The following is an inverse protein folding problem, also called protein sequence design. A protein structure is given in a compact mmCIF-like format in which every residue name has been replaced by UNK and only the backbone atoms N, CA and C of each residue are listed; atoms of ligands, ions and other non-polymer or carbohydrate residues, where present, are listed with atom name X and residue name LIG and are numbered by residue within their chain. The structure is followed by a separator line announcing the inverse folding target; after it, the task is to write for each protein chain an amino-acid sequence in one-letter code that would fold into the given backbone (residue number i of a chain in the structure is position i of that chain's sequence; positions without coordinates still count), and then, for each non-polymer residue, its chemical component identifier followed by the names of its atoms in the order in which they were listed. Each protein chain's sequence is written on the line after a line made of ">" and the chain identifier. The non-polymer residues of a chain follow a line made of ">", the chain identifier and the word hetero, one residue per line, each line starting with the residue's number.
data_IF_674979504405
#
_entry.id   IF_674979504405
#
_cell.length_a   1.000
_cell.length_b   1.000
_cell.length_c   1.000
_cell.angle_alpha   90.00
_cell.angle_beta   90.00
_cell.angle_gamma   90.00
#
_symmetry.space_group_name_H-M   'P 1'
#
loop_
_entity.id
_entity.type
_entity.pdbx_description
1 polymer ?
#
# COMPACT_ATOMS: atom_id res chain seq x y z
N UNK A 1 20.26 -1.60 -4.01
CA UNK A 1 19.24 -2.65 -3.86
C UNK A 1 17.65 -3.24 -5.28
N UNK A 2 17.60 -4.32 -5.45
CA UNK A 2 16.25 -4.36 -6.25
C UNK A 2 15.03 -4.33 -5.40
N UNK A 3 13.84 -3.30 -5.88
CA UNK A 3 12.96 -2.64 -5.56
C UNK A 3 11.79 -3.62 -6.36
N UNK A 4 11.24 -3.95 -6.08
CA UNK A 4 9.74 -4.61 -6.33
C UNK A 4 8.57 -3.30 -5.67
N UNK A 5 7.84 -2.53 -6.82
CA UNK A 5 6.38 -1.52 -6.31
C UNK A 5 5.78 -2.01 -7.03
N UNK A 6 4.69 -2.36 -6.29
CA UNK A 6 3.31 -2.45 -7.15
C UNK A 6 2.26 -1.21 -7.26
N UNK A 7 1.57 -0.97 -8.49
CA UNK A 7 0.90 -0.01 -8.57
C UNK A 7 1.83 1.13 -9.09
N UNK A 8 3.00 0.97 -9.51
CA UNK A 8 3.63 2.12 -9.94
C UNK A 8 3.06 3.11 -11.19
N UNK A 9 2.10 3.28 -11.53
CA UNK A 9 1.21 3.99 -12.72
C UNK A 9 1.09 5.19 -12.44
N UNK A 10 0.80 5.28 -11.10
CA UNK A 10 0.53 6.92 -10.54
C UNK A 10 0.31 7.32 -8.97
N UNK A 11 0.28 7.99 -8.15
CA UNK A 11 0.22 8.30 -7.09
C UNK A 11 1.48 8.05 -6.30
N UNK A 12 0.78 7.41 -5.45
CA UNK A 12 2.28 7.15 -4.10
C UNK A 12 3.33 6.14 -4.81
N UNK A 13 3.10 5.23 -5.63
CA UNK A 13 3.46 4.28 -6.21
C UNK A 13 4.53 4.92 -7.38
N UNK A 14 4.09 5.63 -8.33
CA UNK A 14 5.03 6.72 -9.23
C UNK A 14 5.73 7.24 -8.09
N UNK A 15 5.76 8.12 -7.30
CA UNK A 15 6.81 9.16 -6.57
C UNK A 15 7.96 8.45 -5.58
N UNK A 16 6.92 6.77 -5.28
CA UNK A 16 8.17 6.35 -4.86
C UNK A 16 9.02 5.86 -5.34
N UNK A 17 8.16 5.57 -6.90
CA UNK A 17 9.81 4.58 -7.95
C UNK A 17 10.77 5.38 -8.55
N UNK A 18 10.03 7.00 -8.42
CA UNK A 18 11.33 7.92 -8.98
C UNK A 18 12.23 8.19 -8.11
N UNK A 19 11.50 8.18 -6.66
CA UNK A 19 12.50 8.67 -5.55
C UNK A 19 13.73 7.73 -5.26
N UNK A 20 13.17 6.32 -5.21
CA UNK A 20 14.14 5.58 -4.31
C UNK A 20 14.90 4.77 -6.28
N UNK A 21 14.80 5.47 -7.99
CA UNK A 21 15.70 5.87 -8.86
C UNK A 21 16.19 6.73 -8.71
N UNK A 22 16.51 7.88 -8.36
CA UNK A 22 16.78 9.20 -7.94
C UNK A 22 17.86 8.51 -6.54
N UNK A 23 17.59 7.86 -5.83
CA UNK A 23 18.70 7.39 -4.84
C UNK A 23 19.59 6.40 -5.16
N UNK A 24 19.30 6.03 -6.43
CA UNK A 24 20.55 4.91 -7.14
C UNK A 24 19.73 3.41 -7.16
N UNK A 25 18.27 3.21 -6.61
CA UNK A 25 18.31 2.02 -6.60
C UNK A 25 17.84 1.36 -7.83
N UNK A 26 17.94 -0.32 -8.26
CA UNK A 26 17.11 -0.43 -9.00
C UNK A 26 15.49 -0.71 -9.06
N UNK A 27 14.89 0.10 -9.38
CA UNK A 27 13.31 -0.13 -9.38
C UNK A 27 12.36 -1.05 -10.47
N UNK A 28 12.28 -1.95 -9.66
CA UNK A 28 11.17 -3.10 -10.50
C UNK A 28 9.51 -2.22 -10.58
N UNK A 29 9.37 -1.18 -11.28
CA UNK A 29 7.71 -0.59 -11.22
C UNK A 29 7.14 -1.41 -12.22
N UNK A 30 6.09 -2.09 -11.32
CA UNK A 30 5.14 -3.02 -11.95
C UNK A 30 3.50 -2.09 -12.04
N UNK A 31 2.46 -2.76 -12.93
CA UNK A 31 1.53 -1.76 -13.25
C UNK A 31 0.78 -2.58 -14.31
N UNK A 32 -0.57 -3.03 -14.08
CA UNK A 32 -1.42 -3.89 -14.79
C UNK A 32 -1.98 -3.33 -16.33
N UNK A 33 -1.78 -3.98 -17.54
CA UNK A 33 -1.92 -3.33 -18.51
C UNK A 33 -1.21 -2.38 -18.97
N UNK A 34 0.04 -2.44 -19.00
CA UNK A 34 1.35 -1.73 -19.04
C UNK A 34 1.66 -1.40 -20.46
N UNK A 35 0.39 -2.42 -21.81
CA UNK A 35 0.93 -1.98 -23.17
C UNK A 35 -0.56 -1.49 -23.18
N UNK A 36 -1.44 -1.41 -22.60
CA UNK A 36 -2.95 -1.22 -22.30
C UNK A 36 -3.30 0.34 -22.17
N UNK A 37 -4.06 0.23 -20.73
CA UNK A 37 -4.99 1.23 -20.27
C UNK A 37 -3.40 2.22 -19.56
N UNK A 38 -2.48 1.40 -19.29
CA UNK A 38 -1.52 2.44 -18.10
C UNK A 38 -0.12 2.20 -19.22
N UNK A 39 -0.40 1.88 -20.44
CA UNK A 39 0.81 2.67 -22.18
C UNK A 39 1.49 3.97 -21.56
N UNK A 40 0.92 5.03 -21.40
CA UNK A 40 1.21 6.37 -21.35
C UNK A 40 2.43 6.41 -20.35
N UNK A 41 1.25 5.68 -18.58
CA UNK A 41 2.46 5.85 -17.72
C UNK A 41 3.80 5.16 -17.43
N UNK A 42 4.03 3.86 -18.45
CA UNK A 42 5.05 3.13 -18.49
C UNK A 42 5.62 3.93 -19.26
N UNK A 43 5.55 4.25 -20.32
CA UNK A 43 6.18 5.06 -21.36
C UNK A 43 7.18 6.17 -20.15
N UNK A 44 6.17 7.19 -19.90
CA UNK A 44 6.95 8.31 -19.01
C UNK A 44 7.92 7.95 -17.78
N UNK A 45 7.51 6.29 -17.27
CA UNK A 45 8.45 6.03 -16.07
C UNK A 45 9.88 5.73 -17.23
N UNK A 46 9.77 5.28 -18.13
CA UNK A 46 10.70 4.45 -19.39
C UNK A 46 11.46 6.05 -19.66
N UNK A 47 10.95 6.72 -19.77
CA UNK A 47 11.22 8.32 -20.60
C UNK A 47 12.47 8.53 -19.06
N UNK A 48 11.62 9.12 -17.87
CA UNK A 48 12.34 9.20 -16.79
C UNK A 48 13.39 8.28 -16.37
N UNK A 49 13.43 7.52 -16.83
CA UNK A 49 14.55 6.21 -16.17
C UNK A 49 15.82 7.11 -17.36
N UNK A 50 15.51 6.60 -18.92
CA UNK A 50 16.79 6.98 -19.86
C UNK A 50 17.21 8.67 -19.69
N UNK A 51 16.23 9.02 -19.76
CA UNK A 51 16.61 10.78 -19.24
C UNK A 51 17.65 11.41 -18.47
N UNK A 52 17.48 10.69 -17.66
CA UNK A 52 18.43 10.80 -16.27
C UNK A 52 19.32 9.17 -15.53
N UNK A 53 19.44 8.90 -16.66
CA UNK A 53 20.44 7.34 -16.25
C UNK A 53 20.14 6.66 -15.10
N UNK A 54 18.43 6.00 -14.81
CA UNK A 54 18.17 5.42 -13.73
C UNK A 54 17.80 4.63 -14.31
N UNK A 55 18.08 2.91 -13.10
CA UNK A 55 17.95 2.29 -13.74
C UNK A 55 16.15 1.94 -12.66
N UNK A 56 15.48 2.32 -13.80
CA UNK A 56 14.30 1.73 -13.59
C UNK A 56 13.34 0.54 -14.72
N UNK A 57 13.09 -0.42 -14.30
CA UNK A 57 12.63 -1.53 -15.74
C UNK A 57 10.62 -1.71 -14.99
N UNK A 58 10.17 -1.40 -16.10
CA UNK A 58 8.66 -1.61 -16.35
C UNK A 58 8.13 -2.87 -16.17
N UNK A 59 7.26 -3.52 -15.70
CA UNK A 59 7.04 -5.03 -15.98
C UNK A 59 5.25 -4.94 -15.69
N UNK A 60 4.85 -5.32 -16.59
CA UNK A 60 3.31 -6.09 -16.68
C UNK A 60 3.04 -6.67 -15.12
N UNK A 61 2.07 -6.54 -14.09
CA UNK A 61 1.78 -7.26 -12.91
C UNK A 61 0.21 -6.86 -12.75
N UNK A 62 -0.64 -7.84 -12.58
CA UNK A 62 -2.13 -7.64 -12.21
C UNK A 62 -1.89 -8.40 -10.70
N UNK A 63 -2.21 -7.66 -9.34
CA UNK A 63 -1.75 -8.27 -7.99
C UNK A 63 -3.28 -8.93 -7.80
N UNK A 64 -4.28 -8.98 -8.47
CA UNK A 64 -5.48 -9.88 -8.67
C UNK A 64 -5.41 -11.50 -9.19
N UNK A 65 -4.34 -11.50 -10.10
CA UNK A 65 -3.84 -12.55 -11.16
C UNK A 65 -2.71 -13.42 -10.52
N UNK A 66 -3.16 -14.48 -10.22
CA UNK A 66 -1.78 -15.56 -9.54
C UNK A 66 -0.40 -15.67 -10.40
N UNK A 67 -1.11 -15.91 -12.19
CA UNK A 67 -0.24 -16.15 -13.23
C UNK A 67 0.70 -15.01 -13.30
N UNK A 68 0.07 -13.69 -13.42
CA UNK A 68 0.61 -12.48 -13.76
C UNK A 68 1.52 -12.25 -13.00
N UNK A 69 1.32 -12.26 -11.50
CA UNK A 69 2.28 -12.07 -10.29
C UNK A 69 3.23 -12.80 -10.01
N UNK A 70 3.34 -14.28 -10.08
CA UNK A 70 4.25 -15.26 -10.49
C UNK A 70 5.24 -14.96 -11.34
N UNK A 71 4.60 -14.81 -13.00
CA UNK A 71 5.42 -14.52 -14.48
C UNK A 71 6.31 -13.84 -13.75
N UNK A 72 5.20 -12.21 -13.10
CA UNK A 72 6.62 -10.90 -13.32
C UNK A 72 7.53 -10.94 -11.80
N UNK A 73 7.46 -11.71 -11.05
CA UNK A 73 8.14 -12.31 -9.52
C UNK A 73 9.79 -12.94 -10.33
N UNK A 74 8.61 -14.10 -11.45
CA UNK A 74 10.00 -14.74 -12.15
C UNK A 74 10.72 -14.10 -12.53
N UNK A 75 10.48 -13.55 -13.79
CA UNK A 75 11.03 -12.41 -14.68
C UNK A 75 12.12 -11.55 -13.68
N UNK A 76 12.03 -10.80 -12.69
CA UNK A 76 12.27 -9.97 -11.99
C UNK A 76 13.32 -11.00 -11.01
N UNK A 77 13.09 -12.03 -10.86
CA UNK A 77 14.61 -12.90 -10.11
C UNK A 77 14.96 -13.40 -10.78
N UNK A 78 14.69 -13.58 -12.42
CA UNK A 78 15.94 -13.95 -13.37
C UNK A 78 16.97 -12.96 -13.87
N UNK A 79 16.29 -11.64 -13.88
CA UNK A 79 17.03 -10.22 -13.96
C UNK A 79 18.27 -9.88 -13.15
N UNK A 80 17.56 -10.48 -11.50
CA UNK A 80 18.49 -10.14 -10.57
C UNK A 80 19.28 -11.16 -9.79
N UNK A 81 19.77 -12.10 -10.86
CA UNK A 81 19.94 -13.47 -10.00
C UNK A 81 19.46 -13.89 -8.60
N UNK A 82 17.81 -13.71 -8.71
CA UNK A 82 17.06 -13.76 -7.51
C UNK A 82 17.45 -12.53 -5.81
N UNK A 83 17.88 -11.74 -6.38
CA UNK A 83 18.41 -10.36 -5.65
C UNK A 83 17.08 -9.46 -5.39
N UNK A 84 15.50 -9.98 -4.86
CA UNK A 84 14.83 -9.31 -4.60
C UNK A 84 14.80 -8.62 -3.19
N UNK A 85 15.22 -7.41 -2.74
CA UNK A 85 15.89 -6.96 -1.76
C UNK A 85 14.25 -6.45 -1.03
N UNK A 86 13.21 -5.78 -1.63
CA UNK A 86 12.78 -4.94 -1.11
C UNK A 86 10.82 -5.68 -1.84
N UNK A 87 10.04 -5.47 -0.95
CA UNK A 87 8.76 -5.09 -1.82
C UNK A 87 7.56 -4.29 -1.31
N UNK A 88 7.34 -3.36 -1.61
CA UNK A 88 6.66 -2.49 -2.04
C UNK A 88 5.79 -2.66 -2.61
N UNK A 89 4.15 -3.21 -1.54
CA UNK A 89 2.65 -3.81 -1.65
C UNK A 89 1.87 -2.41 -1.64
N UNK A 90 2.59 -1.35 -2.79
CA UNK A 90 1.26 -0.04 -2.60
C UNK A 90 0.03 -0.01 -3.69
N UNK A 91 -0.10 -1.13 -4.79
CA UNK A 91 -1.66 -0.99 -5.08
C UNK A 91 -2.68 -1.31 -4.47
N UNK A 92 -3.55 -0.35 -4.64
CA UNK A 92 -4.46 -0.38 -3.71
C UNK A 92 -5.97 0.53 -4.39
N UNK A 93 -7.14 0.24 -3.87
CA UNK A 93 -8.22 0.80 -4.37
C UNK A 93 -8.79 1.78 -2.75
N UNK A 94 -9.68 2.54 -3.45
CA UNK A 94 -10.20 2.83 -2.24
C UNK A 94 -11.94 2.74 -2.69
N UNK A 95 -12.20 2.91 -1.33
CA UNK A 95 -14.10 2.58 -1.35
C UNK A 95 -15.20 3.55 -0.99
N UNK A 96 -16.20 4.28 -1.15
CA UNK A 96 -16.47 4.95 0.10
C UNK A 96 -17.89 4.92 -0.04
N UNK A 97 -19.06 4.88 0.68
CA UNK A 97 -20.58 4.83 0.62
C UNK A 97 -21.30 4.18 2.00
N UNK A 98 -22.42 4.13 1.99
CA UNK A 98 -23.21 3.40 2.96
C UNK A 98 -22.98 2.14 2.36
N UNK A 99 -22.88 1.61 3.92
CA UNK A 99 -22.46 -0.03 3.42
C UNK A 99 -23.22 -0.89 3.01
N UNK A 100 -24.50 -0.95 3.35
CA UNK A 100 -25.46 -1.37 2.97
C UNK A 100 -25.67 -1.58 1.07
N UNK A 101 -25.03 -0.21 0.97
CA UNK A 101 -25.41 0.02 -0.83
C UNK A 101 -24.18 -0.66 -1.40
N UNK A 102 -23.25 -1.51 -1.14
CA UNK A 102 -22.46 -1.96 -1.72
C UNK A 102 -22.58 -3.73 -2.14
N UNK A 103 -22.71 -4.14 -2.76
CA UNK A 103 -22.85 -5.39 -3.30
C UNK A 103 -21.27 -6.36 -2.98
N UNK A 104 -21.92 -7.45 -2.40
CA UNK A 104 -21.16 -8.24 -1.96
C UNK A 104 -19.84 -8.43 -3.07
N UNK A 105 -19.97 -8.79 -4.52
CA UNK A 105 -18.95 -8.89 -5.14
C UNK A 105 -18.09 -7.26 -5.72
N UNK A 106 -18.44 -6.38 -4.83
CA UNK A 106 -17.58 -5.34 -5.23
C UNK A 106 -16.84 -5.37 -4.15
N UNK A 107 -17.21 -5.79 -2.80
CA UNK A 107 -16.56 -5.80 -1.49
C UNK A 107 -15.46 -6.80 -1.75
N UNK A 108 -15.70 -8.19 -2.49
CA UNK A 108 -14.81 -9.10 -3.11
C UNK A 108 -14.10 -8.42 -3.90
N UNK A 109 -13.99 -7.72 -5.01
CA UNK A 109 -13.11 -6.85 -5.56
C UNK A 109 -12.37 -6.23 -4.82
N UNK A 110 -12.52 -5.65 -4.05
CA UNK A 110 -11.46 -4.48 -3.12
C UNK A 110 -10.86 -5.13 -2.61
N UNK A 111 -11.13 -6.33 -1.81
CA UNK A 111 -10.61 -7.25 -1.02
C UNK A 111 -9.47 -7.95 -2.21
N UNK A 112 -9.72 -8.53 -3.36
CA UNK A 112 -9.12 -9.06 -4.26
C UNK A 112 -7.38 -8.52 -4.23
N UNK A 113 -7.74 -6.92 -4.59
CA UNK A 113 -6.81 -5.54 -4.68
C UNK A 113 -6.00 -5.77 -3.46
N UNK A 114 -6.49 -5.23 -2.25
CA UNK A 114 -6.08 -4.63 -0.91
C UNK A 114 -5.72 -5.93 -0.11
N UNK A 115 -5.71 -7.09 -0.21
CA UNK A 115 -5.84 -7.82 0.70
C UNK A 115 -5.00 -8.85 -0.29
N UNK A 116 -5.95 -9.68 -0.67
CA UNK A 116 -5.29 -10.51 -1.96
C UNK A 116 -4.00 -10.79 -2.47
N UNK A 117 -4.01 -9.53 -3.34
CA UNK A 117 -3.09 -8.80 -3.89
C UNK A 117 -1.57 -8.71 -3.29
N UNK A 118 -1.33 -7.69 -2.44
CA UNK A 118 -0.62 -7.74 -1.16
C UNK A 118 0.04 -8.94 -0.89
N UNK A 119 -0.89 -10.34 -0.29
CA UNK A 119 -0.38 -11.40 -0.06
C UNK A 119 -0.17 -12.18 -1.25
N UNK A 120 -0.16 -12.45 -2.36
CA UNK A 120 0.16 -13.39 -3.49
C UNK A 120 1.54 -12.53 -4.14
N UNK A 121 2.04 -11.02 -3.96
CA UNK A 121 2.92 -10.68 -4.48
C UNK A 121 3.86 -10.68 -3.52
N UNK A 122 3.90 -10.78 -2.15
CA UNK A 122 4.26 -11.40 -0.92
C UNK A 122 5.08 -12.93 -0.68
N UNK A 123 3.71 -13.51 -0.99
CA UNK A 123 4.08 -14.98 -1.24
C UNK A 123 5.14 -15.50 -2.46
N UNK A 124 4.84 -14.83 -3.46
CA UNK A 124 5.71 -14.76 -4.87
C UNK A 124 7.48 -14.66 -4.65
N UNK A 125 7.43 -13.49 -3.97
CA UNK A 125 8.99 -12.84 -3.77
C UNK A 125 9.29 -13.62 -2.07
N UNK A 126 9.07 -13.98 -1.36
CA UNK A 126 9.44 -14.57 0.15
C UNK A 126 10.18 -15.73 -0.32
N UNK A 127 10.34 -16.76 -1.40
CA UNK A 127 11.06 -17.38 -1.59
C UNK A 127 12.50 -17.10 -1.73
N UNK A 128 12.46 -16.18 -2.18
CA UNK A 128 14.07 -15.28 -2.51
C UNK A 128 14.62 -14.74 -1.73
N UNK A 129 13.72 -14.05 -1.33
CA UNK A 129 14.09 -13.06 -0.09
C UNK A 129 14.67 -14.30 1.27
N UNK A 130 13.86 -15.55 1.43
CA UNK A 130 14.11 -16.37 2.93
C UNK A 130 15.63 -16.98 1.87
N UNK A 131 15.87 -17.48 0.89
CA UNK A 131 17.05 -17.93 0.45
C UNK A 131 18.34 -17.08 1.05
N UNK A 132 17.63 -16.06 0.86
CA UNK A 132 18.94 -14.92 1.28
C UNK A 132 19.08 -14.60 2.75
N UNK A 133 17.83 -14.82 3.57
CA UNK A 133 17.76 -14.51 4.58
C UNK A 133 18.11 -12.98 4.98
N UNK A 134 17.90 -12.30 4.09
CA UNK A 134 17.48 -10.87 3.78
C UNK A 134 16.35 -10.22 3.05
N UNK A 135 15.83 -9.49 3.66
CA UNK A 135 14.16 -8.60 3.06
C UNK A 135 13.68 -7.70 3.77
N UNK A 136 12.86 -7.29 3.15
CA UNK A 136 12.20 -6.13 3.25
C UNK A 136 10.55 -6.11 2.75
N UNK A 137 9.24 -6.21 3.15
CA UNK A 137 8.20 -5.81 2.80
C UNK A 137 7.78 -5.06 3.32
N UNK A 138 7.39 -3.76 3.10
CA UNK A 138 6.56 -2.90 2.86
C UNK A 138 5.20 -2.67 2.29
N UNK A 139 4.36 -2.36 3.29
CA UNK A 139 2.73 -2.97 3.39
C UNK A 139 2.11 -1.09 2.97
N UNK A 140 1.47 -0.98 1.65
CA UNK A 140 0.82 0.62 2.18
C UNK A 140 -0.10 0.36 2.67
N UNK A 141 -0.76 0.75 3.60
CA UNK A 141 -2.55 0.43 4.44
C UNK A 141 -2.72 1.94 4.30
N UNK A 142 -3.57 2.81 5.58
CA UNK A 142 -3.98 3.59 5.34
C UNK A 142 -4.09 3.86 7.03
N UNK A 143 -4.56 5.37 7.56
CA UNK A 143 -5.13 5.63 8.56
C UNK A 143 -6.01 5.01 9.27
N UNK A 144 -6.74 4.42 8.46
CA UNK A 144 -8.16 3.89 8.02
C UNK A 144 -8.35 2.58 8.23
N UNK A 145 -6.74 2.03 8.19
CA UNK A 145 -6.42 0.54 9.09
C UNK A 145 -6.69 0.13 10.27
N UNK A 146 -6.70 1.42 10.96
CA UNK A 146 -6.36 1.53 12.77
C UNK A 146 -7.88 2.31 12.85
N UNK A 147 -8.35 3.38 12.77
CA UNK A 147 -9.50 3.83 12.72
C UNK A 147 -10.95 3.55 11.67
N UNK A 148 -12.06 3.01 11.63
CA UNK A 148 -12.91 3.02 10.84
C UNK A 148 -13.84 4.13 10.89
N UNK A 149 -14.06 4.86 10.07
CA UNK A 149 -14.89 5.88 9.31
C UNK A 149 -16.07 6.03 9.30
N UNK A 150 -17.12 6.46 9.42
CA UNK A 150 -18.81 6.46 9.09
C UNK A 150 -18.65 6.32 7.11
N UNK A 151 -18.93 5.58 6.45
CA UNK A 151 -19.26 5.31 5.29
C UNK A 151 -17.39 4.53 4.63
N UNK A 152 -16.91 4.70 5.01
CA UNK A 152 -15.39 4.20 4.77
C UNK A 152 -15.24 2.39 5.08
N UNK A 153 -16.34 1.98 6.38
CA UNK A 153 -16.08 0.72 6.77
C UNK A 153 -15.85 -0.43 5.79
N UNK A 154 -16.65 -0.44 4.82
CA UNK A 154 -15.93 -1.50 3.52
C UNK A 154 -14.36 -1.56 3.21
N UNK A 155 -13.77 -0.35 3.12
CA UNK A 155 -12.13 0.21 2.36
C UNK A 155 -11.02 -0.16 4.10
N UNK A 156 -12.08 0.63 5.39
CA UNK A 156 -11.11 0.18 6.61
C UNK A 156 -10.97 -1.10 6.65
N UNK A 157 -12.21 -2.62 6.47
CA UNK A 157 -12.12 -3.18 6.33
C UNK A 157 -10.72 -3.89 6.14
N UNK A 158 -10.90 -4.00 4.27
CA UNK A 158 -10.38 -4.55 3.88
C UNK A 158 -8.65 -3.89 4.20
N UNK A 159 -8.33 -3.01 4.54
CA UNK A 159 -6.83 -2.25 5.65
C UNK A 159 -6.51 -2.95 6.55
N UNK A 160 -7.45 -2.64 7.53
CA UNK A 160 -7.38 -3.96 8.55
C UNK A 160 -7.10 -4.94 8.71
N UNK A 161 -7.41 -5.91 7.75
CA UNK A 161 -6.82 -6.98 7.54
C UNK A 161 -5.29 -7.47 6.46
N UNK A 162 -5.20 -6.40 5.83
CA UNK A 162 -4.08 -6.05 5.49
C UNK A 162 -2.97 -5.93 6.57
N UNK A 163 -3.37 -5.29 7.88
CA UNK A 163 -2.16 -5.30 8.58
C UNK A 163 -2.04 -6.17 9.51
N UNK A 164 -3.59 -6.76 9.80
CA UNK A 164 -3.53 -8.16 10.95
C UNK A 164 -2.43 -8.89 9.84
N UNK A 165 -2.87 -9.46 8.63
CA UNK A 165 -1.51 -10.32 8.04
C UNK A 165 -0.30 -9.88 7.86
N UNK A 166 -0.44 -8.42 7.76
CA UNK A 166 1.43 -7.89 8.02
C UNK A 166 1.67 -7.82 9.54
N UNK A 167 1.13 -7.91 10.31
CA UNK A 167 1.61 -8.05 11.54
C UNK A 167 1.60 -9.50 11.79
N UNK A 168 1.16 -10.42 11.62
CA UNK A 168 1.60 -11.91 11.79
C UNK A 168 3.08 -12.44 11.31
N UNK A 169 3.04 -11.84 9.60
CA UNK A 169 4.32 -11.77 8.59
C UNK A 169 5.17 -11.37 9.49
N UNK A 170 5.20 -10.51 10.18
CA UNK A 170 6.64 -10.05 10.91
C UNK A 170 6.99 -11.07 11.94
N UNK A 171 6.08 -11.81 12.39
CA UNK A 171 6.84 -12.24 13.62
C UNK A 171 7.25 -13.08 12.97
N UNK A 172 6.39 -13.97 11.69
CA UNK A 172 6.98 -15.22 11.07
C UNK A 172 7.99 -15.34 10.72
N UNK A 173 8.79 -13.79 9.78
CA UNK A 173 9.58 -13.77 9.56
C UNK A 173 10.83 -13.04 9.66
N UNK A 174 11.18 -12.46 11.41
CA UNK A 174 11.56 -12.05 11.85
C UNK A 174 12.89 -12.96 11.94
N UNK A 175 13.11 -14.25 12.61
CA UNK A 175 14.01 -15.02 12.49
C UNK A 175 14.68 -15.10 11.37
N UNK A 176 14.11 -15.02 9.89
CA UNK A 176 14.46 -15.08 8.68
C UNK A 176 15.61 -14.19 8.30
N UNK A 177 15.38 -13.34 8.74
CA UNK A 177 16.24 -11.81 8.52
C UNK A 177 15.39 -10.70 7.79
N UNK A 178 14.09 -11.25 7.54
CA UNK A 178 13.38 -10.21 7.12
C UNK A 178 12.36 -9.42 7.64
N UNK A 179 12.04 -8.07 7.13
CA UNK A 179 11.40 -6.93 8.33
C UNK A 179 10.12 -7.34 7.26
N UNK A 180 8.67 -6.85 8.18
CA UNK A 180 8.16 -6.16 7.71
C UNK A 180 7.59 -4.90 8.36
N UNK A 181 6.98 -3.90 7.26
CA UNK A 181 6.55 -2.57 7.80
C UNK A 181 5.16 -2.57 7.39
N UNK A 182 4.68 -1.79 7.84
CA UNK A 182 3.45 -1.02 7.51
C UNK A 182 3.68 0.85 7.42
N UNK A 183 2.84 1.02 6.27
CA UNK A 183 3.03 2.65 6.16
C UNK A 183 1.51 3.17 6.46
N UNK A 184 1.22 3.85 7.03
CA UNK A 184 -0.51 4.33 7.25
C UNK A 184 -0.62 6.03 6.63
N UNK A 185 -0.71 5.89 5.49
CA UNK A 185 -0.94 7.19 5.01
C UNK A 185 -2.28 7.76 5.38
N UNK A 186 -2.27 8.76 6.04
CA UNK A 186 -3.88 9.78 5.52
C UNK A 186 -4.44 10.31 4.26
N UNK A 187 -4.92 11.46 4.50
CA UNK A 187 -5.48 11.78 3.09
C UNK A 187 -4.37 12.74 1.98
N UNK A 188 -4.55 12.15 1.04
CA UNK A 188 -3.31 13.13 0.06
C UNK A 188 -4.24 13.35 -1.52
N UNK A 189 -3.86 14.53 -2.17
CA UNK A 189 -4.27 14.62 -3.66
C UNK A 189 -3.79 13.89 -4.65
N UNK A 190 -4.26 12.54 -4.57
CA UNK A 190 -3.96 11.22 -5.43
C UNK A 190 -4.59 10.98 -6.46
N UNK A 191 -4.68 10.21 -7.43
CA UNK A 191 -5.91 10.11 -8.24
C UNK A 191 -6.49 8.42 -7.87
N UNK A 192 -6.19 8.09 -6.45
CA UNK A 192 -6.87 6.73 -5.84
C UNK A 192 -8.24 6.93 -6.00
N UNK A 193 -8.82 8.90 -5.58
CA UNK A 193 -10.38 8.95 -5.24
C UNK A 193 -10.72 8.84 -6.41
N UNK A 194 -10.59 9.16 -7.63
CA UNK A 194 -11.19 9.11 -9.20
C UNK A 194 -11.03 7.67 -9.47
N UNK A 195 -10.23 6.85 -8.93
CA UNK A 195 -10.25 5.27 -9.50
C UNK A 195 -10.95 4.59 -8.17
N UNK A 196 -11.94 5.00 -7.28
CA UNK A 196 -12.04 4.31 -6.42
C UNK A 196 -13.58 3.98 -6.75
N UNK A 197 -13.84 2.59 -5.86
CA UNK A 197 -15.39 2.13 -5.75
C UNK A 197 -16.32 3.07 -5.35
N UNK A 198 -17.13 3.26 -5.42
CA UNK A 198 -18.89 4.28 -4.92
C UNK A 198 -19.52 3.17 -4.44
N UNK A 199 -20.46 3.03 -4.03
CA UNK A 199 -21.81 2.52 -3.87
C UNK A 199 -22.48 2.36 -4.95
N UNK A 200 -22.78 1.56 -5.53
CA UNK A 200 -24.22 1.92 -6.65
C UNK A 200 -25.40 1.63 -6.27
N UNK A 201 -26.28 1.37 -5.16
CA UNK A 201 -27.15 1.03 -4.57
C UNK A 201 -27.80 2.50 -4.29
N UNK A 202 -28.54 3.37 -4.76
CA UNK A 202 -28.75 4.78 -4.60
C UNK A 202 -30.35 4.42 -3.27
N UNK A 203 -30.84 3.55 -3.58
CA UNK A 203 -32.04 3.50 -3.17
C UNK A 203 -32.10 2.58 -1.70
N UNK A 204 -30.62 2.40 -1.76
CA UNK A 204 -30.23 1.40 0.05
C UNK A 204 -29.53 3.05 0.62
N UNK A 205 -29.15 3.83 -0.25
CA UNK A 205 -28.46 4.47 0.47
C UNK A 205 -29.30 6.06 1.11
N UNK A 206 -30.46 6.26 0.48
CA UNK A 206 -31.52 7.62 0.61
C UNK A 206 -32.58 7.55 2.01
N UNK A 207 -32.63 5.99 2.68
CA UNK A 207 -33.05 5.73 3.65
C UNK A 207 -32.19 5.89 4.90
N UNK A 208 -31.17 6.18 4.52
CA UNK A 208 -29.88 6.69 5.60
C UNK A 208 -30.06 8.19 6.23
N UNK A 209 -31.15 9.09 5.35
CA UNK A 209 -30.93 10.50 6.18
C UNK A 209 -29.74 11.34 6.01
N UNK A 210 -29.22 12.08 6.96
CA UNK A 210 -27.89 12.44 7.38
C UNK A 210 -26.81 11.78 6.92
N UNK A 211 -26.40 10.58 7.03
CA UNK A 211 -25.27 9.34 6.86
C UNK A 211 -25.42 9.56 5.27
N UNK A 212 -26.41 9.71 4.46
CA UNK A 212 -26.20 9.48 3.18
C UNK A 212 -25.28 10.55 2.67
N UNK A 213 -25.38 11.97 3.30
CA UNK A 213 -24.54 12.50 2.77
C UNK A 213 -22.81 12.70 3.22
N UNK A 214 -23.00 12.18 4.09
CA UNK A 214 -21.04 12.05 4.54
C UNK A 214 -20.17 11.94 3.63
N UNK A 215 -20.12 10.98 2.34
CA UNK A 215 -19.28 10.90 1.37
C UNK A 215 -19.19 12.18 0.42
N UNK A 216 -20.01 12.88 0.43
CA UNK A 216 -20.36 14.26 -0.38
C UNK A 216 -19.67 15.39 0.82
N UNK A 217 -19.80 15.49 2.05
CA UNK A 217 -19.24 16.11 3.10
C UNK A 217 -17.69 15.97 3.29
N UNK A 218 -17.56 14.80 3.28
CA UNK A 218 -16.08 14.37 3.42
C UNK A 218 -15.28 14.56 1.87
N UNK A 219 -15.65 14.80 0.92
CA UNK A 219 -14.95 15.05 -0.49
C UNK A 219 -15.34 16.37 -0.55
N UNK A 220 -16.05 17.38 -0.10
CA UNK A 220 -16.16 18.44 0.12
C UNK A 220 -15.19 19.36 0.87
N UNK A 221 -14.49 17.99 2.06
CA UNK A 221 -13.52 18.70 3.10
C UNK A 221 -12.13 18.23 2.56
N UNK A 222 -12.19 17.48 2.06
CA UNK A 222 -10.77 16.77 1.16
C UNK A 222 -10.45 17.57 0.10
N UNK A 223 -11.55 18.24 -0.80
CA UNK A 223 -11.25 19.60 -1.78
C UNK A 223 -10.76 20.54 -1.32
N UNK A 224 -11.54 21.09 -0.16
CA UNK A 224 -10.83 22.30 0.28
C UNK A 224 -9.43 22.06 1.22
N UNK A 225 -9.00 21.07 1.77
CA UNK A 225 -8.41 21.04 2.26
C UNK A 225 -6.78 20.56 1.18
N UNK A 226 -7.09 20.09 0.21
CA UNK A 226 -5.79 20.17 -1.27
C UNK A 226 -5.63 21.19 -1.95
N UNK A 227 -6.52 22.21 -1.60
CA UNK A 227 -6.77 23.66 -2.44
C UNK A 227 -6.20 24.34 -1.48
N UNK A 228 -5.71 23.97 -0.03
CA UNK A 228 -5.43 25.02 0.86
C UNK A 228 -3.92 24.79 0.71
N UNK A 229 -2.99 25.74 1.50
CA UNK A 229 -1.66 26.37 1.42
C UNK A 229 -0.65 24.80 2.18
N UNK A 230 -1.93 24.16 3.20
CA UNK A 230 -1.15 23.50 4.01
C UNK A 230 -1.79 21.81 3.38
N UNK A 231 -2.00 21.82 1.88
CA UNK A 231 -2.32 20.57 1.40
C UNK A 231 -1.14 19.61 1.58
N UNK A 232 -1.61 18.26 2.52
CA UNK A 232 -0.52 17.31 2.29
C UNK A 232 0.36 17.13 1.15
N UNK A 233 1.29 17.11 1.11
CA UNK A 233 2.32 16.74 -0.24
C UNK A 233 2.31 15.18 -0.25
N UNK A 234 1.87 14.24 -1.32
CA UNK A 234 2.29 13.01 -1.62
C UNK A 234 3.49 12.20 -1.57
N UNK A 235 4.34 13.15 -2.01
CA UNK A 235 5.88 12.77 -1.92
C UNK A 235 6.17 12.68 -0.47
N UNK A 236 5.46 12.97 0.49
CA UNK A 236 5.90 12.62 2.12
C UNK A 236 5.77 10.88 2.16
N UNK A 237 4.83 10.50 1.75
CA UNK A 237 4.78 8.85 1.67
C UNK A 237 5.71 8.33 1.25
N UNK A 238 6.23 8.79 -0.16
CA UNK A 238 7.42 8.54 -0.89
C UNK A 238 8.57 8.32 -0.23
N UNK A 239 8.61 9.62 0.87
CA UNK A 239 10.18 9.74 1.39
C UNK A 239 9.79 9.08 2.86
N UNK A 240 8.49 8.58 3.13
CA UNK A 240 8.99 7.66 4.55
C UNK A 240 9.15 6.28 4.01
N UNK A 241 8.47 6.06 2.88
CA UNK A 241 9.19 4.27 2.43
C UNK A 241 10.70 4.69 1.99
N UNK A 242 11.36 5.75 1.37
CA UNK A 242 13.03 5.77 1.29
C UNK A 242 13.32 6.28 2.79
N UNK A 243 13.14 6.41 3.69
CA UNK A 243 13.63 6.16 5.04
C UNK A 243 13.64 4.86 5.46
N UNK A 244 12.74 4.39 5.34
CA UNK A 244 12.30 2.80 5.89
C UNK A 244 13.18 1.96 5.43
N UNK A 245 13.43 2.03 3.67
CA UNK A 245 14.64 1.22 3.03
C UNK A 245 15.71 1.46 3.86
N UNK A 246 16.36 2.43 4.21
CA UNK A 246 17.72 3.24 4.76
C UNK A 246 18.08 2.54 5.96
N UNK A 247 16.69 2.53 6.33
CA UNK A 247 16.85 1.92 7.90
C UNK A 247 17.26 0.74 8.30
N UNK A 248 18.62 0.42 8.66
CA UNK A 248 18.62 -1.08 8.88
C UNK A 248 18.12 -2.21 9.78
N UNK A 249 18.35 -3.28 9.02
CA UNK A 249 17.47 -4.59 9.72
C UNK A 249 17.06 -4.57 11.11
N UNK A 250 16.04 -5.34 11.70
CA UNK A 250 16.18 -5.23 13.05
C UNK A 250 15.73 -3.50 13.59
N UNK A 251 16.50 -2.33 13.15
CA UNK A 251 15.69 -1.21 13.31
C UNK A 251 15.00 -0.67 13.06
N UNK A 252 13.53 -1.05 11.88
CA UNK A 252 12.80 -0.78 11.33
C UNK A 252 11.75 -0.61 11.92
N UNK A 253 10.94 0.85 12.48
CA UNK A 253 9.98 0.79 13.05
C UNK A 253 8.28 -0.46 12.70
N UNK A 254 7.35 -0.89 13.67
CA UNK A 254 6.54 -2.01 12.67
C UNK A 254 5.85 -0.82 11.99
N UNK A 255 5.14 0.63 12.47
CA UNK A 255 4.38 1.14 11.77
C UNK A 255 4.87 2.54 11.52
N UNK A 256 4.29 3.54 9.80
CA UNK A 256 4.85 4.55 10.10
C UNK A 256 3.54 5.70 9.69
N UNK A 257 3.01 6.49 10.46
CA UNK A 257 1.94 6.88 10.23
C UNK A 257 2.69 8.12 9.34
N UNK A 258 1.82 8.39 8.08
CA UNK A 258 2.21 9.33 7.42
C UNK A 258 0.81 10.61 7.47
N UNK A 259 1.03 11.20 7.97
CA UNK A 259 -0.49 12.48 8.33
C UNK A 259 -0.17 13.47 9.52
N UNK A 260 0.16 14.55 9.43
CA UNK A 260 0.43 15.58 9.84
C UNK A 260 -0.72 16.42 10.21
N UNK A 261 -1.76 15.91 10.17
CA UNK A 261 -3.40 16.73 10.66
C UNK A 261 -3.98 15.57 11.62
N UNK A 262 -4.26 14.22 10.99
CA UNK A 262 -4.85 13.57 12.26
C UNK A 262 -4.17 12.11 12.42
N UNK A 263 -3.27 12.31 12.26
CA UNK A 263 -1.71 10.88 12.69
C UNK A 263 -1.59 10.76 13.58
N UNK A 264 -2.10 11.97 14.37
CA UNK A 264 -0.86 11.62 16.20
C UNK A 264 -2.39 10.75 17.16
N UNK A 265 -3.32 11.03 17.11
CA UNK A 265 -4.29 9.82 17.75
C UNK A 265 -4.09 8.51 17.00
N UNK A 266 -3.93 7.71 15.96
CA UNK A 266 -3.46 7.10 15.61
C UNK A 266 -2.40 6.41 15.97
N UNK A 267 -0.99 7.61 16.01
CA UNK A 267 0.42 6.88 16.23
C UNK A 267 0.12 6.26 17.95
N UNK A 268 -0.47 7.37 18.76
CA UNK A 268 -1.06 6.69 19.79
C UNK A 268 -2.12 5.59 20.10
N UNK A 269 -2.61 5.56 19.45
CA UNK A 269 -3.42 3.95 19.15
C UNK A 269 -1.97 3.03 18.66
N UNK A 270 -1.23 2.99 18.27
CA UNK A 270 -0.92 2.44 17.85
C UNK A 270 0.22 1.79 18.62
N UNK A 271 0.90 2.84 19.53
CA UNK A 271 1.43 2.27 20.59
C UNK A 271 1.28 1.75 21.90
N UNK A 272 -0.19 2.48 21.94
CA UNK A 272 -1.12 1.67 23.28
C UNK A 272 -1.17 0.00 22.87
N UNK A 273 -1.84 0.06 21.36
CA UNK A 273 -1.70 -1.41 20.98
C UNK A 273 -0.80 -2.30 21.02
N UNK A 274 0.59 -2.06 20.96
CA UNK A 274 1.87 -2.71 20.74
C UNK A 274 2.20 -3.07 22.18
N UNK A 275 1.41 -2.41 22.96
CA UNK A 275 2.03 -2.59 24.35
C UNK A 275 1.32 -3.79 24.79
N UNK A 276 -0.45 -3.77 24.39
CA UNK A 276 -1.01 -4.45 24.99
C UNK A 276 -1.10 -5.98 24.15
N UNK A 277 -0.64 -6.04 22.93
CA UNK A 277 0.02 -6.97 21.98
C UNK A 277 0.89 -7.70 22.53
N UNK A 278 1.89 -7.43 23.39
CA UNK A 278 2.97 -7.68 24.02
C UNK A 278 3.07 -8.64 25.26
N UNK A 279 1.97 -8.50 26.13
CA UNK A 279 1.57 -9.08 27.01
C UNK A 279 0.28 -10.16 26.68
N UNK A 280 -0.13 -10.13 25.31
CA UNK A 280 -0.67 -11.19 24.74
C UNK A 280 -0.09 -12.29 24.38
N UNK A 281 0.96 -12.00 23.66
CA UNK A 281 2.18 -12.69 23.09
C UNK A 281 2.97 -13.49 24.27
N UNK A 282 3.14 -12.98 25.08
CA UNK A 282 3.47 -13.22 26.29
C UNK A 282 2.58 -13.82 26.97
N UNK A 283 1.85 -14.30 27.67
CA UNK A 283 1.06 -14.88 27.81
C UNK A 283 0.49 -16.39 26.98
N UNK A 284 0.65 -16.56 25.54
CA UNK A 284 0.89 -17.53 25.39
C UNK A 284 2.07 -17.67 25.02
N UNK A 285 3.53 -17.32 25.78
CA UNK A 285 4.53 -18.07 25.55
C UNK A 285 5.26 -17.65 24.24
N UNK A 286 5.00 -16.48 23.09
CA UNK A 286 5.48 -16.57 21.83
C UNK A 286 6.50 -15.89 21.59
N UNK A 287 6.49 -14.82 22.72
CA UNK A 287 7.37 -13.87 22.60
C UNK A 287 8.93 -13.96 23.59
#
# INVERSE_FOLDING_TARGET
>A
MNIVITGSNSGFGRLTTETLARAGHTVHATMRESEGRNARAAEELRAFAAAHGHRVHVHELDVTNDASVEAAIAEIARQTGGAIDVVVNNAGRFAMGVQESFRVDEVKSLFEVNVFGPLRVTRAALPHMRKRRSGLVVQVSSIVGRVSLPTTGTYSASKFALEALAEAQRDELHGLGIDVVVVEPGAFPTEVGNKGLYAHDPARSDDYGPAAQIPQKMGEGLARLFSSPNAPKPQQVADAIHRIIHTPHGQRPDRVVVDDLTGGPVKALNEAYQKHRRDVLAAFRIA
#
